data_IF_232950868707
#
_entry.id   IF_232950868707
#
_cell.length_a   1.000
_cell.length_b   1.000
_cell.length_c   1.000
_cell.angle_alpha   90.00
_cell.angle_beta   90.00
_cell.angle_gamma   90.00
#
_symmetry.space_group_name_H-M   'P 1'
#
loop_
_entity.id
_entity.type
_entity.pdbx_description
1 polymer ?
#
# COMPACT_ATOMS: atom_id res chain seq x y z
N UNK A 1 -17.34 -20.96 29.52
CA UNK A 1 -18.86 -21.20 30.16
C UNK A 1 -19.26 -19.43 30.16
N UNK A 2 -19.95 -18.68 28.87
CA UNK A 2 -20.72 -17.29 28.95
C UNK A 2 -19.52 -16.33 29.28
N UNK A 3 -19.66 -15.08 28.82
CA UNK A 3 -21.15 -14.75 28.14
C UNK A 3 -20.01 -13.41 27.28
N UNK A 4 -21.24 -13.02 25.83
CA UNK A 4 -22.37 -12.61 25.37
C UNK A 4 -22.32 -12.54 23.96
N UNK A 5 -23.60 -11.89 23.99
CA UNK A 5 -23.98 -12.37 22.23
C UNK A 5 -24.23 -10.47 21.96
N UNK A 6 -23.69 -10.15 21.14
CA UNK A 6 -23.32 -8.77 20.87
C UNK A 6 -24.19 -8.83 19.19
N UNK A 7 -25.29 -9.05 18.96
CA UNK A 7 -26.08 -8.25 17.49
C UNK A 7 -24.82 -6.91 17.34
N UNK A 8 -23.98 -6.95 16.51
CA UNK A 8 -23.27 -5.52 16.60
C UNK A 8 -21.48 -6.28 16.64
N UNK A 9 -20.75 -6.32 15.52
CA UNK A 9 -19.28 -6.93 15.19
C UNK A 9 -18.45 -6.85 16.39
N UNK A 10 -17.95 -7.41 16.83
CA UNK A 10 -16.47 -7.64 17.91
C UNK A 10 -15.68 -6.36 16.96
N UNK A 11 -16.03 -5.17 17.72
CA UNK A 11 -14.86 -4.27 17.74
C UNK A 11 -13.06 -5.23 17.87
N UNK A 12 -12.24 -5.66 17.21
CA UNK A 12 -11.63 -6.08 17.59
C UNK A 12 -10.19 -5.62 18.51
N UNK A 13 -9.44 -5.58 19.31
CA UNK A 13 -8.59 -4.94 19.93
C UNK A 13 -7.84 -4.10 18.48
N UNK A 14 -7.27 -2.65 19.09
CA UNK A 14 -6.70 -2.63 17.96
C UNK A 14 -5.15 -2.79 17.65
N UNK A 15 -5.23 -3.97 18.71
CA UNK A 15 -3.67 -4.56 18.30
C UNK A 15 -3.28 -5.85 17.70
N UNK A 16 -5.10 -6.24 16.81
CA UNK A 16 -4.79 -7.18 15.99
C UNK A 16 -5.19 -6.72 14.47
N UNK A 17 -4.87 -5.31 14.05
CA UNK A 17 -5.29 -5.01 12.60
C UNK A 17 -3.85 -4.72 12.28
N UNK A 18 -2.09 -5.15 12.74
CA UNK A 18 -1.25 -5.13 12.59
C UNK A 18 -0.62 -6.25 11.50
N UNK A 19 -0.95 -6.98 10.76
CA UNK A 19 -1.01 -7.31 9.71
C UNK A 19 -0.29 -6.05 8.01
N UNK A 20 0.74 -5.37 8.62
CA UNK A 20 1.80 -4.64 7.74
C UNK A 20 1.83 -5.96 6.96
N UNK A 21 1.51 -5.73 5.40
CA UNK A 21 2.18 -6.90 4.59
C UNK A 21 3.09 -6.04 3.85
N UNK A 22 4.19 -6.67 3.80
CA UNK A 22 5.26 -6.17 3.04
C UNK A 22 4.78 -5.96 1.57
N UNK A 23 5.40 -4.74 0.83
CA UNK A 23 5.09 -4.37 -0.61
C UNK A 23 6.65 -4.71 -1.06
N UNK A 24 6.59 -5.04 -1.96
CA UNK A 24 7.62 -5.20 -2.89
C UNK A 24 7.82 -3.64 -3.89
N UNK A 25 9.14 -3.25 -4.30
CA UNK A 25 9.21 -1.82 -4.80
C UNK A 25 9.32 -2.36 -6.50
N UNK A 26 8.11 -1.71 -7.56
CA UNK A 26 8.66 -2.11 -8.67
C UNK A 26 9.97 -1.63 -9.42
N UNK A 27 10.33 -1.04 -9.18
CA UNK A 27 11.62 -0.74 -9.56
C UNK A 27 12.66 -1.45 -9.07
N UNK A 28 13.84 -1.70 -7.50
CA UNK A 28 14.23 -2.51 -7.45
C UNK A 28 14.07 -3.80 -6.54
N UNK A 29 12.77 -4.23 -6.58
CA UNK A 29 12.39 -5.48 -6.09
C UNK A 29 12.20 -5.85 -4.50
N UNK A 30 13.15 -4.69 -3.96
CA UNK A 30 13.43 -4.65 -2.36
C UNK A 30 11.83 -4.92 -1.52
N UNK A 31 11.98 -5.37 -0.47
CA UNK A 31 10.82 -5.18 0.48
C UNK A 31 10.49 -4.42 1.35
N UNK A 32 9.07 -3.88 1.36
CA UNK A 32 9.31 -2.22 1.82
C UNK A 32 7.93 -2.51 2.89
N UNK A 33 7.90 -1.98 4.17
CA UNK A 33 6.62 -2.08 4.48
C UNK A 33 5.98 -0.68 4.34
N UNK A 34 4.48 -1.19 4.16
CA UNK A 34 3.53 -0.23 3.53
C UNK A 34 3.10 0.69 4.26
N UNK A 35 3.86 1.05 5.59
CA UNK A 35 3.83 2.49 6.01
C UNK A 35 5.08 3.65 5.57
N UNK A 36 6.56 2.49 4.94
CA UNK A 36 7.03 3.45 4.68
C UNK A 36 6.79 3.50 2.60
N UNK A 37 6.40 3.05 2.12
CA UNK A 37 5.84 2.71 0.87
C UNK A 37 5.74 3.94 -0.25
N UNK A 38 5.97 4.19 -0.84
CA UNK A 38 5.18 5.33 -1.69
C UNK A 38 4.87 5.00 -2.58
N UNK A 39 3.12 5.19 -2.70
CA UNK A 39 2.65 4.56 -4.01
C UNK A 39 2.43 5.61 -5.05
N UNK A 40 2.13 5.19 -6.04
CA UNK A 40 1.92 6.14 -7.39
C UNK A 40 0.64 5.19 -7.89
N UNK A 41 -0.70 6.15 -7.74
CA UNK A 41 -1.86 5.41 -8.52
C UNK A 41 -2.16 5.82 -9.79
N UNK A 42 -1.95 4.74 -10.92
CA UNK A 42 -2.21 4.75 -11.98
C UNK A 42 -3.75 4.41 -12.27
N UNK A 43 -4.10 4.82 -14.17
CA UNK A 43 -5.42 4.15 -13.92
C UNK A 43 -5.69 3.42 -13.87
N UNK A 44 -5.23 1.79 -13.95
CA UNK A 44 -5.18 0.46 -13.63
C UNK A 44 -4.35 -0.47 -12.98
N UNK A 45 -3.52 0.81 -12.29
CA UNK A 45 -2.26 0.21 -11.59
C UNK A 45 -1.42 0.64 -10.29
N UNK A 46 -1.46 0.44 -9.29
CA UNK A 46 -0.77 0.86 -8.49
C UNK A 46 0.71 0.14 -8.35
N UNK A 47 1.42 1.29 -8.39
CA UNK A 47 2.75 0.91 -7.95
C UNK A 47 3.24 1.08 -6.85
N UNK A 48 4.33 0.53 -6.13
CA UNK A 48 5.12 0.50 -4.55
C UNK A 48 6.35 1.00 -4.80
N UNK A 49 6.78 1.75 -4.35
CA UNK A 49 8.73 2.63 -4.50
C UNK A 49 8.93 2.83 -2.94
N UNK A 50 10.13 2.14 -2.69
CA UNK A 50 11.20 2.25 -1.34
C UNK A 50 11.89 3.56 -0.83
N UNK A 51 11.47 4.62 -2.34
CA UNK A 51 11.81 6.07 -2.18
C UNK A 51 11.57 6.66 -3.40
N UNK A 52 12.37 7.70 -3.00
CA UNK A 52 11.56 9.45 -4.08
C UNK A 52 12.68 8.96 -5.30
N UNK A 53 13.93 8.41 -5.08
CA UNK A 53 15.12 7.95 -6.67
C UNK A 53 14.67 7.04 -7.03
N UNK A 54 13.45 5.54 -6.39
CA UNK A 54 12.76 4.75 -7.36
C UNK A 54 11.45 5.25 -8.02
N UNK A 55 10.67 5.81 -7.48
CA UNK A 55 9.36 6.88 -8.26
C UNK A 55 10.27 7.63 -9.34
N UNK A 56 10.86 8.63 -9.02
CA UNK A 56 11.58 9.08 -10.14
C UNK A 56 11.96 8.77 -11.09
N UNK A 57 12.77 7.51 -11.31
CA UNK A 57 13.55 6.35 -12.17
C UNK A 57 12.70 5.96 -12.89
N UNK A 58 11.53 5.61 -12.37
CA UNK A 58 10.56 5.03 -12.79
C UNK A 58 9.99 5.86 -13.51
N UNK A 59 9.49 7.31 -13.27
CA UNK A 59 8.72 8.25 -14.04
C UNK A 59 9.11 8.60 -14.86
N UNK A 60 10.60 8.69 -15.21
CA UNK A 60 11.16 8.84 -15.94
C UNK A 60 11.20 8.18 -17.49
N UNK A 61 11.15 7.10 -16.91
CA UNK A 61 11.14 5.86 -18.29
C UNK A 61 9.57 5.52 -18.36
N UNK A 62 8.36 5.91 -17.78
CA UNK A 62 7.08 6.19 -17.77
C UNK A 62 6.36 7.14 -18.01
N UNK A 63 6.99 7.90 -19.09
CA UNK A 63 6.16 9.46 -19.38
C UNK A 63 4.70 9.33 -20.07
N UNK A 64 4.12 10.01 -19.03
CA UNK A 64 2.51 10.44 -19.21
C UNK A 64 1.53 9.87 -20.02
N UNK A 65 1.44 8.31 -19.32
CA UNK A 65 0.19 7.62 -20.34
C UNK A 65 -0.76 6.95 -18.43
N UNK A 66 -0.26 7.69 -17.66
CA UNK A 66 -1.02 6.76 -16.69
C UNK A 66 -0.70 7.87 -14.94
N UNK A 67 -0.27 8.74 -15.66
CA UNK A 67 -0.78 10.24 -14.69
C UNK A 67 -2.22 10.05 -14.64
N UNK A 68 -3.50 9.82 -14.09
CA UNK A 68 -4.52 10.43 -13.90
C UNK A 68 -4.99 9.59 -12.70
N UNK A 69 -4.85 10.59 -11.87
CA UNK A 69 -5.46 10.53 -10.67
C UNK A 69 -7.03 10.45 -10.53
N UNK A 70 -7.57 9.20 -9.75
CA UNK A 70 -8.72 9.06 -9.24
C UNK A 70 -9.16 9.34 -7.99
N UNK A 71 -9.81 10.29 -8.19
CA UNK A 71 -10.37 10.92 -6.89
C UNK A 71 -10.85 9.94 -5.53
#
# INVERSE_FOLDING_TARGET
MQSKAHTGATIGSCSDDDVCVPLICDLCKAEIPQSAAQTFEGADYTAHFCGLGCMETWKRNHPAKDSQPSV
#
